data_IF_666702161360
#
_entry.id   IF_666702161360
#
_cell.length_a   1.000
_cell.length_b   1.000
_cell.length_c   1.000
_cell.angle_alpha   90.00
_cell.angle_beta   90.00
_cell.angle_gamma   90.00
#
_symmetry.space_group_name_H-M   'P 1'
#
loop_
_entity.id
_entity.type
_entity.pdbx_description
1 polymer ?
#
# COMPACT_ATOMS: atom_id res chain seq x y z
N UNK A 1 -65.89 37.22 -42.54
CA UNK A 1 -65.09 37.88 -41.81
C UNK A 1 -63.75 37.58 -42.18
N UNK A 2 -62.98 39.37 -42.39
CA UNK A 2 -61.63 39.41 -42.49
C UNK A 2 -61.01 40.03 -41.39
N UNK A 3 -59.47 39.94 -41.12
CA UNK A 3 -58.52 40.32 -42.35
C UNK A 3 -56.92 39.41 -42.13
N UNK A 4 -56.44 39.03 -42.69
CA UNK A 4 -55.33 39.58 -43.18
C UNK A 4 -54.21 40.16 -42.39
N UNK A 5 -53.16 39.71 -42.73
CA UNK A 5 -51.71 40.05 -42.86
C UNK A 5 -50.78 38.99 -43.29
N UNK A 6 -50.06 39.54 -44.22
CA UNK A 6 -48.48 39.22 -44.49
C UNK A 6 -47.60 40.05 -44.28
N UNK A 7 -46.37 39.81 -43.71
CA UNK A 7 -45.27 40.74 -44.43
C UNK A 7 -44.07 40.65 -43.99
N UNK A 8 -43.11 39.41 -44.36
CA UNK A 8 -41.60 39.05 -44.24
C UNK A 8 -40.19 40.22 -44.02
N UNK A 9 -39.20 40.84 -43.90
CA UNK A 9 -38.30 39.64 -43.03
C UNK A 9 -37.54 40.05 -42.12
N UNK A 10 -36.64 39.61 -41.72
CA UNK A 10 -35.21 39.63 -41.79
C UNK A 10 -34.19 38.63 -40.94
N UNK A 11 -33.33 37.84 -42.03
CA UNK A 11 -32.52 37.28 -41.52
C UNK A 11 -30.82 38.08 -41.18
N UNK A 12 -30.57 37.84 -40.07
CA UNK A 12 -29.45 37.36 -39.74
C UNK A 12 -29.13 36.29 -38.97
N UNK A 13 -27.68 35.77 -39.07
CA UNK A 13 -27.14 34.67 -38.56
C UNK A 13 -26.41 35.49 -37.23
N UNK A 14 -26.37 34.61 -36.34
CA UNK A 14 -25.58 34.51 -35.04
C UNK A 14 -25.45 33.20 -34.33
N UNK A 15 -25.10 31.84 -34.82
CA UNK A 15 -24.34 30.76 -34.35
C UNK A 15 -23.54 31.23 -33.38
N UNK A 16 -23.72 30.77 -32.66
CA UNK A 16 -22.23 30.56 -31.31
C UNK A 16 -22.43 30.83 -29.88
N UNK A 17 -22.42 30.14 -29.14
CA UNK A 17 -21.98 29.97 -27.60
C UNK A 17 -23.23 30.72 -26.48
N UNK A 18 -23.71 29.96 -25.51
CA UNK A 18 -23.32 29.33 -25.13
C UNK A 18 -24.06 27.80 -23.92
N UNK A 19 -23.40 26.60 -24.35
CA UNK A 19 -23.50 25.82 -23.54
C UNK A 19 -22.01 24.70 -22.85
N UNK A 20 -21.58 25.73 -22.20
CA UNK A 20 -20.34 25.59 -22.08
C UNK A 20 -20.29 26.06 -20.36
N UNK A 21 -21.52 26.55 -19.50
CA UNK A 21 -21.69 26.87 -18.26
C UNK A 21 -22.38 25.96 -17.60
N UNK A 22 -22.00 24.74 -17.03
CA UNK A 22 -21.65 24.09 -15.73
C UNK A 22 -21.15 22.63 -15.70
N UNK A 23 -19.92 22.91 -16.24
CA UNK A 23 -18.72 21.97 -15.80
C UNK A 23 -18.22 22.84 -14.40
N UNK A 24 -19.66 22.55 -13.12
CA UNK A 24 -19.13 22.78 -11.49
C UNK A 24 -17.44 21.84 -11.98
N UNK A 25 -16.60 22.18 -11.94
CA UNK A 25 -14.99 21.92 -11.42
C UNK A 25 -15.31 21.36 -10.12
N UNK A 26 -15.37 19.96 -9.59
CA UNK A 26 -15.04 19.55 -8.49
C UNK A 26 -13.77 19.37 -8.83
N UNK A 27 -12.96 20.24 -8.39
CA UNK A 27 -11.31 20.67 -8.02
C UNK A 27 -11.65 19.55 -6.59
N UNK A 28 -11.29 18.19 -6.66
CA UNK A 28 -11.29 17.13 -5.51
C UNK A 28 -9.57 17.62 -5.43
N UNK A 29 -9.12 18.30 -4.81
CA UNK A 29 -7.91 18.47 -4.01
C UNK A 29 -7.51 16.82 -3.90
N UNK A 30 -6.97 16.55 -4.76
CA UNK A 30 -5.81 15.72 -4.80
C UNK A 30 -4.40 15.99 -4.01
N UNK A 31 -4.27 16.37 -2.61
CA UNK A 31 -3.49 16.64 -1.88
C UNK A 31 -1.70 15.44 -2.48
N UNK A 32 -1.17 16.33 -3.31
CA UNK A 32 -0.05 15.65 -3.77
C UNK A 32 0.85 15.51 -2.40
N UNK A 33 0.99 14.64 -1.52
CA UNK A 33 1.56 14.11 -0.95
C UNK A 33 2.13 12.62 -1.19
N UNK A 34 3.64 12.32 -1.47
CA UNK A 34 3.63 10.94 -1.37
C UNK A 34 3.28 10.34 -0.20
N UNK A 35 1.74 10.28 0.32
CA UNK A 35 1.23 9.39 0.95
C UNK A 35 1.57 8.16 0.74
N UNK A 36 2.84 7.73 1.63
CA UNK A 36 2.85 5.96 2.25
C UNK A 36 1.39 5.41 2.02
N UNK A 37 1.38 4.82 0.75
CA UNK A 37 -0.03 3.71 0.95
C UNK A 37 0.20 2.81 1.89
N UNK A 38 -1.16 3.08 3.29
CA UNK A 38 -0.84 2.62 4.46
C UNK A 38 -2.00 1.61 4.30
N UNK A 39 -2.23 0.77 5.07
CA UNK A 39 -3.35 -0.28 4.81
C UNK A 39 -4.43 -0.01 6.56
N UNK A 40 -5.35 -0.32 5.99
CA UNK A 40 -6.30 -0.59 7.27
C UNK A 40 -6.96 -1.82 7.62
N UNK A 41 -6.87 -2.67 6.56
CA UNK A 41 -7.43 -3.65 6.25
C UNK A 41 -6.41 -5.16 6.48
N UNK A 42 -6.37 -6.54 6.77
CA UNK A 42 -5.80 -7.60 7.10
C UNK A 42 -5.74 -8.04 5.29
N UNK A 43 -4.99 -8.04 4.28
CA UNK A 43 -4.70 -9.06 3.22
C UNK A 43 -4.28 -10.01 3.37
N UNK A 44 -4.31 -11.03 2.21
CA UNK A 44 -3.30 -11.99 2.51
C UNK A 44 -3.16 -12.18 0.86
N UNK A 45 -1.96 -11.82 0.09
CA UNK A 45 -1.69 -11.48 -1.18
C UNK A 45 -0.43 -12.44 -1.18
N UNK A 46 -0.35 -13.29 -2.06
CA UNK A 46 0.94 -13.59 -2.95
C UNK A 46 2.23 -14.28 -1.55
N UNK A 47 1.07 -15.40 -1.07
CA UNK A 47 1.95 -16.13 0.29
C UNK A 47 2.98 -16.63 -0.05
N UNK A 48 3.49 -17.05 -1.15
CA UNK A 48 4.72 -18.12 -1.51
C UNK A 48 5.55 -17.13 -2.29
N UNK A 49 5.63 -15.78 -2.66
CA UNK A 49 6.42 -15.15 -3.36
C UNK A 49 7.29 -14.30 -2.40
N UNK A 50 7.99 -13.59 -2.91
CA UNK A 50 8.88 -12.19 -2.13
C UNK A 50 7.68 -10.69 -2.84
N UNK A 51 6.64 -10.82 -3.49
CA UNK A 51 5.68 -9.71 -3.09
C UNK A 51 4.44 -10.21 -2.31
N UNK A 52 4.59 -10.99 -1.47
CA UNK A 52 3.78 -11.47 0.15
C UNK A 52 2.95 -9.74 0.75
N UNK A 53 2.15 -9.95 0.60
CA UNK A 53 1.28 -9.03 1.64
C UNK A 53 0.52 -9.76 2.85
N UNK A 54 0.79 -9.98 3.67
CA UNK A 54 0.21 -10.39 5.32
C UNK A 54 -0.42 -9.45 6.12
N UNK A 55 -1.23 -9.84 6.55
CA UNK A 55 -2.26 -8.35 7.55
C UNK A 55 -2.21 -7.37 7.02
N UNK A 56 -1.59 -6.32 7.96
CA UNK A 56 -1.22 -4.69 7.71
C UNK A 56 0.10 -4.06 7.10
N UNK A 57 0.99 -5.36 8.27
CA UNK A 57 2.17 -5.15 7.98
C UNK A 57 3.19 -5.87 7.56
N UNK A 58 3.01 -6.77 6.79
CA UNK A 58 4.21 -7.91 5.91
C UNK A 58 4.41 -7.31 5.01
N UNK A 59 5.29 -7.25 4.71
CA UNK A 59 5.09 -6.91 2.83
C UNK A 59 6.67 -5.90 2.86
N UNK A 60 7.77 -6.23 1.43
CA UNK A 60 8.32 -4.83 1.29
C UNK A 60 7.42 -3.72 0.86
N UNK A 61 7.46 -2.62 1.15
CA UNK A 61 6.90 -1.11 0.72
C UNK A 61 5.44 -1.68 1.29
N UNK A 62 4.68 -2.45 2.57
CA UNK A 62 3.29 -2.23 2.18
C UNK A 62 3.37 -2.29 3.95
N UNK A 63 2.52 -1.52 4.70
CA UNK A 63 2.42 -0.83 5.82
C UNK A 63 1.36 -0.63 6.62
N UNK A 64 0.67 -0.65 7.50
CA UNK A 64 -0.20 -0.29 8.27
C UNK A 64 -0.50 0.81 8.77
N UNK A 65 -1.50 1.96 9.02
CA UNK A 65 -1.91 2.73 9.06
C UNK A 65 -1.18 3.38 10.68
N UNK A 66 -1.15 4.36 10.87
CA UNK A 66 -0.40 4.80 12.08
C UNK A 66 -2.00 4.68 13.27
N UNK A 67 -1.70 4.02 14.48
CA UNK A 67 -2.93 3.64 14.96
C UNK A 67 -3.22 2.40 15.03
N UNK A 68 -3.56 1.67 13.75
CA UNK A 68 -3.58 0.03 13.35
C UNK A 68 -2.86 -0.97 14.22
N UNK A 69 -4.01 -2.01 14.96
CA UNK A 69 -3.43 -2.51 15.43
C UNK A 69 -3.04 -3.99 14.57
N UNK A 70 -2.42 -4.80 14.38
CA UNK A 70 -1.97 -6.01 13.71
C UNK A 70 -3.13 -7.18 13.64
N UNK A 71 -3.28 -7.83 12.63
CA UNK A 71 -4.18 -8.77 12.09
C UNK A 71 -3.96 -9.87 13.19
N UNK A 72 -2.79 -10.47 13.24
CA UNK A 72 -2.48 -11.65 14.40
C UNK A 72 -0.83 -11.37 14.75
N UNK A 73 -0.25 -12.39 15.68
CA UNK A 73 0.66 -12.59 16.05
C UNK A 73 1.65 -12.39 15.21
N UNK A 74 1.99 -12.93 14.04
CA UNK A 74 2.79 -12.69 12.42
C UNK A 74 2.75 -11.41 12.04
N UNK A 75 1.33 -10.92 11.92
CA UNK A 75 1.37 -9.41 11.85
C UNK A 75 2.02 -8.57 12.57
N UNK A 76 1.92 -8.65 13.93
CA UNK A 76 2.81 -8.02 14.96
C UNK A 76 4.49 -8.01 15.16
N UNK A 77 4.81 -9.15 14.37
CA UNK A 77 6.38 -9.07 14.33
C UNK A 77 6.44 -7.89 13.25
N UNK A 78 5.78 -7.97 12.07
CA UNK A 78 6.44 -7.33 10.62
C UNK A 78 5.85 -5.90 11.41
N UNK A 79 4.94 -5.27 12.49
CA UNK A 79 4.55 -4.18 12.85
C UNK A 79 6.02 -3.53 13.27
N UNK A 80 6.49 -4.26 14.18
CA UNK A 80 7.81 -4.16 15.01
C UNK A 80 9.21 -4.25 13.98
N UNK A 81 8.79 -4.89 12.82
CA UNK A 81 10.06 -4.40 12.01
C UNK A 81 10.49 -3.22 10.96
N UNK A 82 8.98 -3.10 11.12
CA UNK A 82 8.66 -1.35 10.12
C UNK A 82 8.82 -0.12 11.20
N UNK A 83 8.82 -0.79 12.36
CA UNK A 83 8.57 0.51 12.93
C UNK A 83 10.84 0.79 13.18
N UNK A 84 10.78 -0.30 13.29
CA UNK A 84 12.71 -0.80 13.67
C UNK A 84 13.06 -0.16 12.49
N UNK A 85 12.94 -0.80 10.69
CA UNK A 85 13.95 0.06 10.12
C UNK A 85 13.55 1.32 9.72
N UNK A 86 12.27 1.75 9.95
CA UNK A 86 11.70 3.80 10.39
C UNK A 86 12.68 3.96 10.95
N UNK A 87 12.92 3.78 12.11
CA UNK A 87 13.83 4.34 12.73
C UNK A 87 15.14 4.12 13.04
N UNK A 88 15.90 2.99 12.11
CA UNK A 88 17.45 3.03 12.18
C UNK A 88 17.71 2.65 10.81
N UNK A 89 16.93 2.40 9.89
CA UNK A 89 17.39 2.67 8.91
C UNK A 89 17.25 1.18 7.93
N UNK A 90 16.90 0.92 6.83
CA UNK A 90 16.09 0.18 5.79
C UNK A 90 17.14 -1.15 5.55
N UNK A 91 18.71 -1.10 5.97
CA UNK A 91 19.29 -2.22 5.99
C UNK A 91 19.82 -2.76 7.10
N UNK A 92 19.00 -2.32 8.29
CA UNK A 92 19.84 -2.33 9.83
C UNK A 92 19.32 -3.75 10.03
N UNK A 93 21.00 -4.45 10.31
CA UNK A 93 20.60 -5.95 10.46
C UNK A 93 20.47 -6.15 11.73
N UNK A 94 20.26 -5.81 12.99
CA UNK A 94 19.70 -5.72 14.47
C UNK A 94 18.01 -5.92 14.03
N UNK A 95 17.57 -4.73 13.11
CA UNK A 95 16.23 -5.32 12.68
C UNK A 95 15.78 -6.80 11.67
N UNK A 96 16.42 -6.59 10.88
CA UNK A 96 16.03 -8.01 10.44
C UNK A 96 16.15 -9.69 11.02
N UNK A 97 17.07 -9.31 12.18
CA UNK A 97 17.79 -10.67 12.61
C UNK A 97 16.15 -11.08 13.66
N UNK A 98 16.17 -9.34 14.85
CA UNK A 98 14.76 -9.27 15.67
C UNK A 98 13.53 -9.86 14.62
N UNK A 99 13.53 -9.50 13.47
CA UNK A 99 12.46 -9.59 12.88
C UNK A 99 12.31 -11.46 12.57
N UNK A 100 13.31 -11.66 12.01
CA UNK A 100 13.38 -13.49 12.08
C UNK A 100 13.45 -14.58 13.07
N UNK A 101 13.92 -13.98 14.02
CA UNK A 101 13.79 -14.51 15.64
C UNK A 101 12.13 -14.69 16.07
N UNK A 102 11.58 -13.54 16.02
CA UNK A 102 10.39 -13.20 16.08
C UNK A 102 9.17 -13.87 15.45
N UNK A 103 9.28 -14.38 14.26
CA UNK A 103 8.48 -15.29 13.16
C UNK A 103 8.57 -16.95 13.22
N UNK A 104 9.70 -17.02 13.28
CA UNK A 104 10.34 -18.52 13.89
C UNK A 104 10.21 -18.68 14.64
N UNK A 105 9.61 -17.96 16.03
CA UNK A 105 9.06 -18.39 17.56
C UNK A 105 7.31 -18.11 17.36
N UNK A 106 6.46 -17.05 16.32
CA UNK A 106 5.61 -17.35 16.12
C UNK A 106 4.90 -18.54 15.43
N UNK A 107 5.75 -19.05 14.14
CA UNK A 107 5.84 -20.41 13.22
C UNK A 107 5.83 -21.74 14.45
N UNK A 108 6.48 -21.59 15.70
CA UNK A 108 6.85 -23.11 16.67
C UNK A 108 5.29 -22.76 17.28
N UNK A 109 4.49 -21.67 17.47
CA UNK A 109 3.50 -21.83 18.42
C UNK A 109 1.66 -22.40 17.68
N UNK A 110 2.57 -23.19 16.26
CA UNK A 110 1.07 -23.75 15.60
C UNK A 110 -0.12 -23.18 15.81
N UNK A 111 -0.49 -21.70 16.12
CA UNK A 111 -1.34 -21.09 15.41
C UNK A 111 -2.02 -21.01 13.70
N UNK A 112 -2.88 -20.76 13.77
CA UNK A 112 -3.51 -20.99 12.18
C UNK A 112 -3.40 -19.36 11.52
N UNK A 113 -2.61 -18.23 12.37
CA UNK A 113 -2.96 -17.21 12.48
C UNK A 113 -4.53 -16.38 11.84
N UNK A 114 -4.49 -15.31 11.03
CA UNK A 114 -5.87 -14.75 11.01
C UNK A 114 -6.47 -15.31 9.19
N UNK A 115 -5.83 -15.99 8.90
CA UNK A 115 -6.34 -16.60 7.13
C UNK A 115 -5.87 -17.66 7.19
N UNK A 116 -6.79 -18.52 6.17
CA UNK A 116 -6.48 -19.70 5.72
C UNK A 116 -5.92 -19.80 4.55
N UNK A 117 -5.72 -18.54 3.76
CA UNK A 117 -5.04 -18.47 2.53
C UNK A 117 -3.82 -18.61 2.26
N UNK A 118 -3.16 -18.03 3.77
CA UNK A 118 -1.98 -17.61 3.59
C UNK A 118 -1.32 -18.38 5.34
N UNK A 119 -1.28 -19.76 5.19
CA UNK A 119 -1.54 -20.59 6.61
C UNK A 119 0.47 -19.87 6.99
N UNK A 120 0.71 -19.94 8.66
CA UNK A 120 1.92 -19.73 8.86
C UNK A 120 3.10 -21.03 8.13
N UNK A 121 2.73 -21.76 7.73
CA UNK A 121 3.67 -22.86 7.19
C UNK A 121 3.88 -22.53 5.36
N UNK A 122 3.43 -21.25 5.26
CA UNK A 122 3.80 -20.97 3.85
C UNK A 122 4.34 -19.48 4.05
N UNK A 123 3.36 -18.34 5.02
CA UNK A 123 3.72 -17.47 5.71
C UNK A 123 5.22 -17.05 5.67
N UNK A 124 5.63 -17.64 6.74
CA UNK A 124 6.64 -17.64 7.44
C UNK A 124 7.97 -17.66 6.68
N UNK A 125 8.16 -19.17 6.08
CA UNK A 125 9.07 -19.57 5.33
C UNK A 125 9.11 -18.39 4.30
N UNK A 126 8.90 -18.42 3.90
CA UNK A 126 8.46 -16.92 2.70
C UNK A 126 8.87 -15.66 3.16
N UNK A 127 8.51 -15.35 4.10
CA UNK A 127 9.18 -13.94 5.27
C UNK A 127 10.77 -14.08 5.15
N UNK A 128 11.04 -15.65 5.68
CA UNK A 128 12.27 -16.02 6.32
C UNK A 128 13.34 -15.68 5.14
N UNK A 129 12.99 -16.30 4.08
CA UNK A 129 13.73 -16.32 3.20
C UNK A 129 14.02 -14.36 2.55
N UNK A 130 12.51 -14.13 2.00
CA UNK A 130 12.76 -12.53 2.45
C UNK A 130 13.76 -11.53 3.10
N UNK A 131 13.95 -12.39 4.35
CA UNK A 131 14.83 -11.77 5.34
C UNK A 131 16.56 -12.09 5.30
N UNK A 132 16.50 -13.52 4.93
CA UNK A 132 17.85 -13.73 4.42
C UNK A 132 18.34 -12.90 3.42
N UNK A 133 18.06 -13.04 2.49
CA UNK A 133 17.73 -12.03 1.17
C UNK A 133 18.20 -10.42 1.43
N UNK A 134 17.68 -9.77 2.40
CA UNK A 134 17.38 -8.60 2.84
C UNK A 134 19.09 -8.38 3.67
N UNK A 135 19.70 -9.34 4.69
CA UNK A 135 20.45 -9.29 5.43
C UNK A 135 21.82 -9.56 4.84
N UNK A 136 21.67 -10.48 3.57
CA UNK A 136 22.76 -10.42 2.23
C UNK A 136 22.81 -8.96 1.81
N UNK A 137 21.96 -8.75 1.51
CA UNK A 137 21.92 -7.32 0.40
C UNK A 137 22.48 -6.06 1.79
N UNK A 138 22.32 -5.99 2.55
CA UNK A 138 22.37 -5.22 3.89
C UNK A 138 23.92 -5.50 4.22
N UNK A 139 24.48 -6.58 4.08
CA UNK A 139 25.97 -6.80 4.38
C UNK A 139 27.46 -6.01 2.99
N UNK A 140 26.32 -6.43 1.92
CA UNK A 140 26.74 -6.15 0.75
C UNK A 140 26.86 -4.75 1.09
N UNK A 141 26.60 -3.81 1.11
CA UNK A 141 26.05 -2.13 1.17
C UNK A 141 26.96 -1.48 2.17
N UNK A 142 27.20 -2.42 2.88
CA UNK A 142 27.65 -1.99 4.21
C UNK A 142 29.54 -2.04 3.62
N UNK A 143 30.39 -3.05 3.35
CA UNK A 143 31.09 -3.42 2.94
C UNK A 143 31.96 -2.16 1.49
N UNK A 144 30.92 -2.07 0.67
CA UNK A 144 31.28 -1.05 -0.36
C UNK A 144 31.25 0.39 0.48
N UNK A 145 31.16 0.64 1.74
CA UNK A 145 31.23 1.96 2.09
C UNK A 145 32.62 1.94 3.00
N UNK A 146 33.14 0.53 3.19
CA UNK A 146 34.41 0.62 4.19
C UNK A 146 35.24 0.13 2.83
N UNK A 147 35.46 0.57 1.82
CA UNK A 147 36.46 0.68 1.08
C UNK A 147 36.47 1.72 0.47
#
# INVERSE_FOLDING_TARGET
>A
MPPGNAVVPRRSCIATAYVFSMCLILIAESSNNSQIRCTKTCVAENCNSVGIKYGKYCGVGWTGCPGEKPCDDLDACCKIHDECVEKNGLTNLKCHEKFKRCIKKVHKSRKAGFSNDCPYDIAVPTMVQGMDMAILFSQFGNSRFEL
#
